data_IF_721104588004
#
_entry.id   IF_721104588004
#
_cell.length_a   1.000
_cell.length_b   1.000
_cell.length_c   1.000
_cell.angle_alpha   90.00
_cell.angle_beta   90.00
_cell.angle_gamma   90.00
#
_symmetry.space_group_name_H-M   'P 1'
#
loop_
_entity.id
_entity.type
_entity.pdbx_description
1 polymer ?
#
# COMPACT_ATOMS: atom_id res chain seq x y z
N UNK A 1 -54.51 -7.64 28.74
CA UNK A 1 -53.61 -6.63 28.48
C UNK A 1 -52.31 -7.36 28.54
N UNK A 2 -51.73 -8.05 27.53
CA UNK A 2 -50.54 -8.58 27.02
C UNK A 2 -49.36 -7.59 26.93
N UNK A 3 -48.65 -7.57 27.84
CA UNK A 3 -47.50 -6.72 27.96
C UNK A 3 -45.72 -7.96 27.27
N UNK A 4 -45.78 -7.32 25.69
CA UNK A 4 -44.51 -7.43 24.96
C UNK A 4 -43.48 -7.29 25.78
N UNK A 5 -42.61 -8.34 26.36
CA UNK A 5 -41.10 -7.48 26.67
C UNK A 5 -40.14 -7.23 25.41
N UNK A 6 -40.02 -6.09 25.28
CA UNK A 6 -39.23 -5.56 23.91
C UNK A 6 -38.21 -5.82 24.24
N UNK A 7 -37.08 -6.91 24.05
CA UNK A 7 -35.93 -7.64 24.13
C UNK A 7 -35.26 -6.68 23.19
N UNK A 8 -34.31 -5.34 23.64
CA UNK A 8 -33.33 -4.77 22.58
C UNK A 8 -32.40 -5.75 22.54
N UNK A 9 -32.82 -6.05 21.44
CA UNK A 9 -31.33 -6.69 20.35
C UNK A 9 -30.20 -5.76 20.57
N UNK A 10 -29.10 -6.25 20.82
CA UNK A 10 -27.64 -5.19 20.77
C UNK A 10 -27.64 -5.45 19.00
N UNK A 11 -27.58 -4.27 18.74
CA UNK A 11 -26.59 -4.45 16.99
C UNK A 11 -25.68 -5.56 16.99
N UNK A 12 -25.85 -6.87 15.67
CA UNK A 12 -24.60 -7.32 15.62
C UNK A 12 -23.51 -6.54 15.06
N UNK A 13 -22.90 -6.37 16.05
CA UNK A 13 -21.25 -5.90 15.42
C UNK A 13 -20.97 -6.46 13.61
N UNK A 14 -20.33 -5.66 12.80
CA UNK A 14 -19.95 -6.44 11.11
C UNK A 14 -18.47 -6.65 11.75
N UNK A 15 -18.63 -7.89 11.33
CA UNK A 15 -16.77 -8.81 11.48
C UNK A 15 -16.44 -9.06 10.23
N UNK A 16 -15.52 -8.57 9.76
CA UNK A 16 -15.25 -8.33 8.81
C UNK A 16 -14.18 -10.44 8.49
N UNK A 17 -14.43 -10.71 7.19
CA UNK A 17 -13.24 -12.36 7.24
C UNK A 17 -12.25 -11.40 6.11
N UNK A 18 -11.59 -12.51 6.01
CA UNK A 18 -10.42 -12.47 5.26
C UNK A 18 -10.68 -12.14 4.03
N UNK A 19 -11.28 -13.00 3.65
CA UNK A 19 -12.03 -13.04 2.53
C UNK A 19 -13.02 -11.69 1.71
N UNK A 20 -13.64 -10.97 2.52
CA UNK A 20 -14.50 -10.09 2.72
C UNK A 20 -13.17 -8.62 2.36
N UNK A 21 -12.31 -8.49 3.54
CA UNK A 21 -10.83 -7.63 3.38
C UNK A 21 -10.20 -7.61 2.24
N UNK A 22 -9.99 -8.48 1.58
CA UNK A 22 -9.40 -9.32 0.17
C UNK A 22 -9.78 -8.32 -0.67
N UNK A 23 -11.46 -8.77 -0.90
CA UNK A 23 -12.48 -8.10 -1.81
C UNK A 23 -12.54 -6.69 -1.47
N UNK A 24 -12.48 -5.87 -0.86
CA UNK A 24 -12.73 -4.32 -0.39
C UNK A 24 -11.32 -4.26 -0.92
N UNK A 25 -10.20 -4.35 -0.51
CA UNK A 25 -9.08 -3.62 -0.82
C UNK A 25 -8.55 -4.17 -2.51
N UNK A 26 -8.94 -5.31 -3.08
CA UNK A 26 -9.17 -5.14 -4.60
C UNK A 26 -10.36 -4.49 -5.31
N UNK A 27 -11.57 -4.41 -4.66
CA UNK A 27 -12.04 -3.23 -5.17
C UNK A 27 -11.64 -1.82 -5.17
N UNK A 28 -11.31 -1.57 -3.90
CA UNK A 28 -10.73 0.01 -4.16
C UNK A 28 -9.55 0.22 -4.64
N UNK A 29 -8.86 -0.61 -4.87
CA UNK A 29 -7.54 -0.92 -5.75
C UNK A 29 -7.80 -0.29 -7.07
N UNK A 30 -8.97 -0.98 -7.84
CA UNK A 30 -9.44 -1.01 -8.80
C UNK A 30 -10.23 0.86 -9.37
N UNK A 31 -10.68 1.33 -8.45
CA UNK A 31 -11.75 2.20 -8.33
C UNK A 31 -10.38 3.39 -8.36
N UNK A 32 -9.41 3.51 -7.32
CA UNK A 32 -8.54 3.90 -7.28
C UNK A 32 -7.62 4.25 -8.52
N UNK A 33 -7.06 3.14 -9.50
CA UNK A 33 -6.90 3.32 -10.51
C UNK A 33 -7.68 3.83 -12.26
N UNK A 34 -9.17 3.58 -11.66
CA UNK A 34 -9.87 4.50 -12.61
C UNK A 34 -10.01 6.08 -12.22
N UNK A 35 -9.43 6.43 -11.02
CA UNK A 35 -9.23 7.87 -10.73
C UNK A 35 -10.52 8.33 -10.08
N UNK A 36 -11.18 7.45 -8.78
CA UNK A 36 -12.03 7.46 -8.34
C UNK A 36 -11.15 7.89 -7.08
N UNK A 37 -10.35 8.17 -6.87
CA UNK A 37 -9.67 8.15 -6.16
C UNK A 37 -8.44 9.91 -5.87
N UNK A 38 -9.30 11.46 -6.83
CA UNK A 38 -8.64 12.15 -6.62
C UNK A 38 -7.80 13.08 -6.04
N UNK A 39 -8.24 12.88 -4.49
CA UNK A 39 -7.44 13.03 -3.52
C UNK A 39 -6.77 12.01 -2.50
N UNK A 40 -6.57 11.80 -1.25
CA UNK A 40 -6.10 11.04 -0.09
C UNK A 40 -7.25 10.48 0.19
N UNK A 41 -8.44 10.68 -0.46
CA UNK A 41 -10.11 10.28 -0.05
C UNK A 41 -10.81 9.48 -1.27
N UNK A 42 -11.20 8.18 -1.22
CA UNK A 42 -12.26 7.74 -2.28
C UNK A 42 -13.11 8.66 -1.98
N UNK A 43 -14.13 8.62 -3.29
CA UNK A 43 -15.29 8.96 -3.64
C UNK A 43 -16.61 8.07 -2.47
N UNK A 44 -17.33 8.72 -2.54
CA UNK A 44 -18.87 8.06 -1.86
C UNK A 44 -19.03 6.90 -2.51
N UNK A 45 -19.50 7.19 -4.54
CA UNK A 45 -19.70 6.20 -4.66
C UNK A 45 -18.88 4.96 -4.93
N UNK A 46 -17.80 4.93 -4.55
CA UNK A 46 -17.08 3.72 -4.37
C UNK A 46 -16.99 2.84 -3.30
N UNK A 47 -17.28 3.87 -1.95
CA UNK A 47 -17.61 3.00 -0.82
C UNK A 47 -19.11 2.53 -0.99
N UNK A 48 -20.09 2.78 -1.15
CA UNK A 48 -21.62 2.33 -2.02
C UNK A 48 -21.25 1.09 -2.72
N UNK A 49 -20.31 1.10 -4.13
CA UNK A 49 -20.47 0.22 -4.74
C UNK A 49 -19.64 -0.98 -3.81
N UNK A 50 -18.56 -0.79 -3.11
CA UNK A 50 -17.65 -2.52 -2.26
C UNK A 50 -18.58 -2.57 -1.67
N UNK A 51 -19.55 -1.62 -1.17
CA UNK A 51 -20.67 -2.50 0.07
C UNK A 51 -21.75 -3.11 -0.60
N UNK A 52 -22.28 -2.87 -1.59
CA UNK A 52 -23.00 -3.55 -2.50
C UNK A 52 -22.74 -4.79 -2.87
N UNK A 53 -21.49 -5.09 -3.42
CA UNK A 53 -20.44 -5.79 -3.69
C UNK A 53 -20.30 -6.83 -2.60
N UNK A 54 -19.81 -6.64 -1.83
CA UNK A 54 -19.75 -7.04 -0.34
C UNK A 54 -21.12 -7.83 0.18
N UNK A 55 -22.09 -7.30 0.23
CA UNK A 55 -23.26 -7.47 0.59
C UNK A 55 -24.17 -8.82 -0.18
N UNK A 56 -23.90 -8.55 -1.41
CA UNK A 56 -24.25 -9.48 -2.58
C UNK A 56 -23.43 -11.19 -2.33
N UNK A 57 -22.48 -10.98 -2.42
CA UNK A 57 -20.87 -11.75 -2.03
C UNK A 57 -21.20 -12.72 -1.24
N UNK A 58 -21.69 -12.30 -0.44
CA UNK A 58 -20.85 -12.75 0.87
C UNK A 58 -22.75 -12.75 1.97
N UNK A 59 -23.65 -12.46 1.09
CA UNK A 59 -24.51 -12.65 1.82
C UNK A 59 -24.80 -11.33 2.93
N UNK A 60 -24.40 -10.58 3.30
CA UNK A 60 -24.23 -9.46 4.57
C UNK A 60 -24.94 -8.38 4.39
N UNK A 61 -25.32 -8.24 5.61
CA UNK A 61 -25.84 -6.54 5.42
C UNK A 61 -24.61 -5.46 5.80
N UNK A 62 -23.50 -4.85 4.47
CA UNK A 62 -22.20 -4.49 4.49
C UNK A 62 -23.37 -2.62 4.09
N UNK A 63 -22.04 -1.80 4.65
CA UNK A 63 -23.19 -0.62 4.34
C UNK A 63 -22.13 0.47 4.39
N UNK A 64 -21.41 1.32 3.62
CA UNK A 64 -20.42 2.18 3.26
C UNK A 64 -19.31 2.76 4.46
N UNK A 65 -20.89 2.65 5.50
CA UNK A 65 -19.74 3.30 6.75
C UNK A 65 -19.01 2.37 7.22
N UNK A 66 -19.17 1.10 7.37
CA UNK A 66 -18.55 -0.20 7.62
C UNK A 66 -17.33 -0.22 6.51
N UNK A 67 -17.01 -0.41 5.62
CA UNK A 67 -16.32 -0.18 4.21
C UNK A 67 -15.20 0.87 4.73
N UNK A 68 -15.76 2.39 4.99
CA UNK A 68 -14.59 2.98 5.66
C UNK A 68 -14.29 3.00 7.28
N UNK A 69 -14.85 2.28 7.99
CA UNK A 69 -14.38 1.74 9.09
C UNK A 69 -13.22 0.80 8.70
N UNK A 70 -13.25 0.02 8.34
CA UNK A 70 -12.63 -0.93 7.82
C UNK A 70 -10.77 -0.10 7.07
N UNK A 71 -11.20 0.70 6.21
CA UNK A 71 -10.41 1.05 5.83
C UNK A 71 -9.54 1.97 6.58
N UNK A 72 -10.07 2.55 7.72
CA UNK A 72 -9.42 3.34 8.35
C UNK A 72 -8.22 2.50 9.40
N UNK A 73 -8.71 1.06 9.67
CA UNK A 73 -7.82 -0.21 10.15
C UNK A 73 -6.65 -0.39 9.18
N UNK A 74 -7.09 -0.84 7.75
CA UNK A 74 -6.08 -1.01 6.45
C UNK A 74 -4.66 -0.26 7.08
N UNK A 75 -5.65 1.31 6.76
CA UNK A 75 -4.38 2.62 6.93
C UNK A 75 -3.27 2.04 8.28
N UNK A 76 -4.25 1.80 9.10
CA UNK A 76 -2.79 1.34 10.58
C UNK A 76 -2.38 0.26 10.41
N UNK A 77 -2.63 -0.81 10.00
CA UNK A 77 -2.00 -1.62 9.21
C UNK A 77 -0.69 -1.92 8.35
N UNK A 78 -0.94 -0.59 6.75
CA UNK A 78 -0.05 -0.56 6.65
C UNK A 78 1.01 0.50 7.28
N UNK A 79 0.66 1.51 7.91
CA UNK A 79 1.34 2.33 8.52
C UNK A 79 2.38 1.19 9.62
N UNK A 80 1.79 0.45 10.38
CA UNK A 80 3.29 -0.75 10.66
C UNK A 80 3.47 -0.96 10.16
N UNK A 81 3.06 -1.87 8.96
CA UNK A 81 4.26 -2.35 7.77
C UNK A 81 5.16 -1.41 7.31
N UNK A 82 5.03 -0.37 7.15
CA UNK A 82 5.83 0.76 6.28
C UNK A 82 7.04 0.67 7.56
N UNK A 83 7.03 0.63 8.43
CA UNK A 83 7.70 1.00 10.15
C UNK A 83 8.41 -0.26 9.75
N UNK A 84 8.10 -1.21 10.09
CA UNK A 84 8.79 -2.52 10.23
C UNK A 84 9.66 -2.93 9.01
N UNK A 85 9.15 -3.01 7.59
CA UNK A 85 9.81 -2.85 6.87
C UNK A 85 10.94 -2.38 6.37
N UNK A 86 11.30 -0.98 7.09
CA UNK A 86 11.94 0.20 6.71
C UNK A 86 13.18 0.07 8.42
N UNK A 87 12.60 -0.60 9.25
CA UNK A 87 13.22 -0.73 10.77
C UNK A 87 14.59 -1.64 10.36
N UNK A 88 15.64 -0.59 11.06
CA UNK A 88 17.01 -1.08 11.12
C UNK A 88 16.72 -3.09 11.46
N UNK A 89 17.75 -3.64 10.98
CA UNK A 89 17.89 -5.22 11.56
C UNK A 89 16.94 -6.23 10.81
N UNK A 90 15.89 -5.75 9.60
CA UNK A 90 14.54 -5.96 9.45
C UNK A 90 15.07 -6.34 8.06
N UNK A 91 15.00 -7.42 6.81
CA UNK A 91 14.91 -7.61 6.02
C UNK A 91 13.42 -7.69 4.93
N UNK A 92 13.02 -7.12 3.98
CA UNK A 92 12.03 -7.31 3.02
C UNK A 92 12.83 -8.41 2.05
N UNK A 93 11.68 -9.49 1.34
CA UNK A 93 11.58 -10.50 0.46
C UNK A 93 10.59 -10.06 -0.47
N UNK A 94 10.74 -9.73 -1.73
CA UNK A 94 10.56 -9.19 -2.70
C UNK A 94 9.07 -10.18 -3.59
N UNK A 95 9.96 -11.10 -3.26
CA UNK A 95 8.91 -12.68 -4.05
C UNK A 95 7.98 -12.91 -3.42
N UNK A 96 7.93 -12.71 -1.97
CA UNK A 96 6.91 -13.73 -1.10
C UNK A 96 6.40 -12.22 -0.19
N UNK A 97 6.72 -11.02 -0.80
CA UNK A 97 6.04 -9.79 0.02
C UNK A 97 6.06 -9.86 1.36
N UNK A 98 7.20 -10.30 2.06
CA UNK A 98 7.68 -10.80 3.33
C UNK A 98 8.70 -9.53 4.10
N UNK A 99 8.04 -9.41 5.30
CA UNK A 99 9.09 -8.77 6.21
C UNK A 99 10.11 -10.10 7.13
N UNK A 100 11.39 -9.80 6.77
CA UNK A 100 12.18 -10.83 6.95
C UNK A 100 13.25 -10.40 8.54
N UNK A 101 13.05 -11.38 9.48
CA UNK A 101 13.56 -11.10 10.79
C UNK A 101 14.45 -12.24 11.39
N UNK A 102 15.44 -12.04 11.61
CA UNK A 102 16.13 -13.19 12.02
C UNK A 102 15.54 -13.77 13.31
N UNK A 103 15.88 -15.20 13.90
CA UNK A 103 15.12 -15.47 14.70
C UNK A 103 15.57 -14.94 16.10
N UNK A 104 16.69 -14.43 16.51
CA UNK A 104 17.13 -13.85 17.90
C UNK A 104 16.57 -12.93 18.19
N UNK A 105 16.73 -11.54 16.95
CA UNK A 105 15.70 -10.81 16.95
C UNK A 105 14.01 -10.61 17.14
N UNK A 106 13.32 -11.80 16.63
CA UNK A 106 12.23 -11.99 16.88
C UNK A 106 11.68 -11.91 17.78
N UNK A 107 12.17 -12.93 18.93
CA UNK A 107 11.40 -13.00 20.34
C UNK A 107 11.08 -11.70 20.78
N UNK A 108 12.53 -10.69 20.94
CA UNK A 108 12.69 -9.03 21.54
C UNK A 108 11.21 -8.32 20.81
N UNK A 109 11.40 -8.34 19.16
CA UNK A 109 10.40 -7.88 18.61
C UNK A 109 8.95 -7.96 18.88
N UNK A 110 8.97 -9.21 19.11
CA UNK A 110 7.17 -9.97 19.39
C UNK A 110 6.94 -9.30 21.03
N UNK A 111 8.01 -9.99 21.71
CA UNK A 111 7.61 -9.51 23.48
C UNK A 111 7.49 -7.62 23.41
N UNK A 112 8.07 -7.00 22.72
CA UNK A 112 7.78 -5.62 23.01
C UNK A 112 6.37 -5.24 22.23
N UNK A 113 5.91 -5.67 21.26
CA UNK A 113 5.07 -5.47 20.15
C UNK A 113 3.95 -6.73 19.59
N UNK A 114 3.54 -7.41 20.15
CA UNK A 114 2.95 -8.63 20.67
C UNK A 114 1.92 -9.04 19.31
N UNK A 115 1.07 -7.52 18.83
CA UNK A 115 0.39 -7.35 17.59
C UNK A 115 1.56 -7.28 16.22
N UNK A 116 2.99 -7.35 16.23
CA UNK A 116 3.80 -7.56 15.22
C UNK A 116 4.00 -8.92 14.70
N UNK A 117 3.62 -9.92 15.56
CA UNK A 117 3.94 -11.52 15.06
C UNK A 117 3.05 -11.61 13.64
N UNK A 118 2.36 -11.19 13.47
CA UNK A 118 1.19 -11.58 12.54
C UNK A 118 2.06 -11.16 10.98
N UNK A 119 2.96 -9.76 11.25
CA UNK A 119 3.48 -9.62 10.11
C UNK A 119 4.70 -9.69 9.86
N UNK A 120 5.51 -10.69 10.97
CA UNK A 120 6.49 -10.98 10.63
C UNK A 120 6.95 -12.37 9.57
N UNK A 121 8.09 -13.18 9.18
CA UNK A 121 8.06 -13.75 8.42
C UNK A 121 7.23 -14.62 8.43
N UNK A 122 6.10 -13.69 7.89
CA UNK A 122 4.66 -14.33 6.83
C UNK A 122 4.90 -13.69 6.20
N UNK A 123 3.74 -13.93 4.87
CA UNK A 123 3.56 -13.77 3.55
C UNK A 123 2.50 -12.99 3.86
N UNK A 124 2.66 -11.65 2.91
CA UNK A 124 1.67 -10.78 3.15
C UNK A 124 0.88 -10.35 1.64
N UNK A 125 -0.35 -11.47 1.88
CA UNK A 125 -1.23 -11.85 0.70
C UNK A 125 -1.27 -10.43 0.30
N UNK A 126 -1.94 -9.61 1.16
CA UNK A 126 -2.55 -8.08 -0.06
C UNK A 126 -1.94 -7.12 -0.07
N UNK A 127 -0.37 -7.03 0.14
CA UNK A 127 0.63 -6.15 0.42
C UNK A 127 0.66 -5.11 -1.36
N UNK A 128 0.14 -5.72 -2.14
CA UNK A 128 -0.27 -4.78 -3.37
C UNK A 128 -0.93 -3.74 -3.70
N UNK A 129 -2.20 -4.34 -3.19
CA UNK A 129 -3.21 -4.19 -3.10
C UNK A 129 -3.37 -2.77 -2.23
N UNK A 130 -2.84 -2.83 -1.02
CA UNK A 130 -2.51 -2.11 0.13
C UNK A 130 -1.59 -1.14 -0.73
N UNK A 131 -1.11 -1.20 -1.01
CA UNK A 131 0.41 -0.29 -1.79
C UNK A 131 -0.66 0.69 -2.72
N UNK A 132 -1.82 0.07 -3.48
CA UNK A 132 -2.35 1.07 -4.08
C UNK A 132 -3.49 2.11 -4.25
N UNK A 133 -4.10 0.99 -3.08
CA UNK A 133 -5.09 1.86 -2.04
C UNK A 133 -4.85 3.07 -1.29
N UNK A 134 -3.97 2.94 -0.53
CA UNK A 134 -3.09 3.70 0.42
C UNK A 134 -1.87 3.74 0.75
N UNK A 135 -0.76 3.67 -0.15
CA UNK A 135 0.22 3.72 -0.29
C UNK A 135 0.68 5.36 -0.55
N UNK A 136 0.17 6.07 -1.46
CA UNK A 136 0.06 7.05 -1.95
C UNK A 136 -0.21 7.99 -0.91
N UNK A 137 -0.71 7.93 -0.05
CA UNK A 137 -1.74 8.19 1.16
C UNK A 137 -0.56 8.70 2.10
N UNK A 138 -0.04 7.86 2.88
CA UNK A 138 1.28 8.05 3.40
C UNK A 138 2.30 8.87 3.41
N UNK A 139 2.49 9.76 2.57
CA UNK A 139 3.77 9.99 1.57
C UNK A 139 3.54 11.57 2.31
N UNK A 140 4.34 11.85 3.27
CA UNK A 140 3.96 13.25 3.98
C UNK A 140 3.76 13.33 5.03
N UNK A 141 3.85 12.85 6.14
CA UNK A 141 3.26 13.70 7.68
C UNK A 141 3.37 12.72 9.26
N UNK A 142 4.12 12.67 9.19
CA UNK A 142 4.65 12.64 10.98
C UNK A 142 3.45 13.74 11.70
N UNK A 143 2.40 13.95 11.21
CA UNK A 143 1.60 15.33 11.39
C UNK A 143 0.24 15.36 10.99
N UNK A 144 -0.22 14.19 10.92
CA UNK A 144 -2.19 14.08 10.95
C UNK A 144 -2.46 13.57 12.15
N UNK A 145 -2.38 14.42 13.00
CA UNK A 145 -2.94 14.50 14.41
C UNK A 145 -4.25 14.88 14.46
N UNK A 146 -5.29 13.24 14.24
CA UNK A 146 -6.49 13.77 14.18
C UNK A 146 -6.67 14.14 15.55
N UNK A 147 -7.71 15.25 15.44
CA UNK A 147 -7.86 15.64 17.06
C UNK A 147 -8.12 14.40 18.08
N UNK A 148 -8.07 13.04 18.28
CA UNK A 148 -8.85 12.18 18.91
C UNK A 148 -7.66 11.47 19.78
N UNK A 149 -5.80 11.60 19.31
CA UNK A 149 -4.89 10.96 19.51
C UNK A 149 -4.20 11.88 20.66
N UNK A 150 -4.71 11.99 22.10
CA UNK A 150 -4.02 12.41 23.37
C UNK A 150 -4.74 11.28 24.31
N UNK A 151 -3.56 10.52 24.75
CA UNK A 151 -3.32 9.08 25.72
C UNK A 151 -3.89 7.88 25.18
N UNK A 152 -3.23 7.14 25.17
CA UNK A 152 -2.67 6.10 26.16
C UNK A 152 -1.40 5.51 25.86
N UNK A 153 -0.68 5.74 27.43
CA UNK A 153 0.30 4.51 27.43
C UNK A 153 -0.16 3.53 27.99
N UNK A 154 -0.12 2.00 27.46
CA UNK A 154 0.74 1.05 28.31
C UNK A 154 -0.46 0.72 29.30
N UNK A 155 -1.47 -0.08 29.07
CA UNK A 155 -1.70 -0.76 30.05
C UNK A 155 -2.88 -2.22 29.29
N UNK A 156 -1.82 -3.41 29.63
CA UNK A 156 -2.34 -4.56 29.19
C UNK A 156 -4.17 -4.47 29.72
N UNK A 157 -4.91 -4.91 28.40
CA UNK A 157 -5.90 -6.07 29.26
C UNK A 157 -7.07 -6.54 27.47
N UNK A 158 -7.38 -7.29 27.35
CA UNK A 158 -7.80 -8.06 26.68
C UNK A 158 -9.66 -7.34 26.89
N UNK A 159 -9.84 -6.42 26.13
CA UNK A 159 -11.29 -6.41 25.98
C UNK A 159 -11.78 -5.12 24.91
N UNK A 160 -12.95 -5.96 24.14
CA UNK A 160 -13.51 -5.40 22.53
C UNK A 160 -14.07 -4.46 23.08
N UNK A 161 -13.65 -2.95 22.90
CA UNK A 161 -14.22 -1.90 23.62
C UNK A 161 -15.15 -1.01 21.92
N UNK A 162 -16.64 -1.09 22.16
CA UNK A 162 -17.28 -0.22 21.46
C UNK A 162 -17.07 1.11 22.03
N UNK A 163 -17.05 2.18 20.62
CA UNK A 163 -17.35 3.77 21.06
C UNK A 163 -18.64 4.28 20.46
N UNK A 164 -19.41 4.59 21.14
CA UNK A 164 -20.76 4.99 20.47
C UNK A 164 -20.46 6.58 20.16
N UNK A 165 -20.70 7.80 19.76
CA UNK A 165 -21.00 8.77 19.72
C UNK A 165 -22.12 9.12 18.19
N UNK A 166 -23.17 9.55 18.92
CA UNK A 166 -23.92 9.87 18.78
C UNK A 166 -23.88 11.44 17.86
N UNK A 167 -24.31 11.75 17.01
CA UNK A 167 -24.10 13.53 16.78
C UNK A 167 -24.78 14.08 15.57
N UNK A 168 -25.93 14.10 15.57
CA UNK A 168 -26.47 14.90 14.70
C UNK A 168 -26.95 15.96 15.21
N UNK A 169 -26.47 16.90 13.51
CA UNK A 169 -26.74 18.19 12.82
C UNK A 169 -27.08 18.53 11.97
N UNK A 170 -28.04 19.28 11.43
CA UNK A 170 -28.87 19.37 10.74
C UNK A 170 -28.77 20.63 10.06
N UNK A 171 -29.03 20.77 8.57
CA UNK A 171 -28.05 21.94 7.44
C UNK A 171 -29.33 23.27 7.62
N UNK A 172 -28.63 24.09 8.09
CA UNK A 172 -28.97 25.32 8.39
C UNK A 172 -28.42 26.61 7.09
N UNK A 173 -29.04 26.63 6.27
CA UNK A 173 -28.86 27.89 5.36
C UNK A 173 -29.03 29.04 5.72
N UNK A 174 -28.90 30.39 6.10
CA UNK A 174 -29.43 31.73 6.07
C UNK A 174 -27.82 33.26 5.55
N UNK A 175 -28.45 33.49 4.65
CA UNK A 175 -27.98 34.37 3.91
C UNK A 175 -26.94 35.73 4.52
N UNK A 176 -26.50 36.50 4.36
CA UNK A 176 -25.42 37.23 4.52
C UNK A 176 -25.88 38.62 3.91
N UNK A 177 -27.02 39.80 4.77
CA UNK A 177 -27.10 40.88 4.11
C UNK A 177 -26.66 41.82 4.37
N UNK A 178 -26.03 43.04 3.63
CA UNK A 178 -25.07 43.90 3.85
C UNK A 178 -24.97 45.50 4.86
N UNK A 179 -23.33 45.40 4.71
CA UNK A 179 -23.19 46.80 4.98
C UNK A 179 -23.32 47.80 6.30
N UNK A 180 -22.57 48.16 7.31
CA UNK A 180 -21.41 49.68 6.72
C UNK A 180 -20.19 49.92 7.89
N UNK A 181 -19.44 49.84 7.47
CA UNK A 181 -18.22 51.26 8.22
C UNK A 181 -17.80 50.94 9.43
N UNK A 182 -16.92 50.64 9.99
CA UNK A 182 -15.78 51.90 10.49
C UNK A 182 -14.56 51.92 9.83
N UNK A 183 -13.98 53.00 9.89
CA UNK A 183 -12.46 53.32 9.11
C UNK A 183 -11.24 53.11 10.35
N UNK A 184 -10.63 52.09 9.76
CA UNK A 184 -8.83 52.37 10.39
C UNK A 184 -7.97 52.21 8.58
N UNK A 185 -7.62 53.78 8.56
CA UNK A 185 -6.23 53.02 7.52
C UNK A 185 -5.63 52.47 7.86
N UNK A 186 -4.76 51.53 6.99
CA UNK A 186 -3.13 50.89 7.04
C UNK A 186 -2.84 50.87 6.01
N UNK A 187 -1.82 51.47 5.75
CA UNK A 187 -0.99 51.31 4.28
C UNK A 187 -0.84 50.27 3.63
N UNK A 188 -0.44 50.61 2.16
CA UNK A 188 -0.45 49.31 1.37
C UNK A 188 0.90 50.09 0.86
N UNK A 189 2.08 49.02 1.62
CA UNK A 189 3.35 48.76 0.69
C UNK A 189 3.72 48.01 -0.21
N UNK A 190 3.78 48.63 -1.67
CA UNK A 190 4.16 47.81 -2.69
C UNK A 190 5.57 47.36 -2.00
N UNK A 191 5.53 45.99 -2.26
CA UNK A 191 6.47 45.56 -1.98
C UNK A 191 7.23 44.94 -3.78
N UNK A 192 8.29 45.97 -4.23
CA UNK A 192 8.70 45.54 -5.75
C UNK A 192 9.67 44.10 -5.63
N UNK A 193 9.22 43.97 -6.70
CA UNK A 193 10.23 42.43 -6.99
C UNK A 193 11.05 42.63 -7.93
N UNK A 194 12.27 42.38 -6.87
CA UNK A 194 13.29 42.36 -7.88
C UNK A 194 13.64 41.39 -8.05
N UNK A 195 13.68 40.70 -9.91
CA UNK A 195 13.84 39.31 -10.26
C UNK A 195 15.30 38.70 -8.94
N UNK A 196 15.13 37.46 -8.50
CA UNK A 196 16.03 36.74 -7.68
C UNK A 196 16.30 35.25 -9.00
N UNK A 197 17.48 35.65 -10.04
CA UNK A 197 17.65 35.03 -10.71
C UNK A 197 18.01 33.65 -10.16
N UNK A 198 18.67 33.69 -8.44
CA UNK A 198 18.64 32.48 -7.90
C UNK A 198 17.74 30.96 -8.24
N UNK A 199 16.68 31.53 -8.09
CA UNK A 199 15.27 30.90 -8.00
C UNK A 199 15.14 29.89 -9.32
N UNK A 200 15.26 30.52 -10.36
CA UNK A 200 15.41 30.05 -11.94
C UNK A 200 16.47 28.56 -11.49
N UNK A 201 17.66 29.10 -11.01
CA UNK A 201 19.10 28.30 -11.62
C UNK A 201 19.06 27.10 -10.59
N UNK A 202 18.06 27.24 -9.18
CA UNK A 202 18.18 26.18 -8.38
C UNK A 202 17.02 25.41 -8.70
N UNK A 203 15.54 25.32 -10.08
CA UNK A 203 15.00 25.05 -10.27
C UNK A 203 15.50 24.60 -11.34
N UNK A 204 16.04 25.03 -12.08
CA UNK A 204 17.09 24.26 -13.42
C UNK A 204 18.11 22.92 -12.98
N UNK A 205 18.82 23.07 -11.43
CA UNK A 205 19.36 21.86 -11.25
C UNK A 205 18.34 20.78 -10.78
N UNK A 206 17.21 20.97 -9.59
CA UNK A 206 16.16 19.83 -9.40
C UNK A 206 15.99 19.30 -10.59
N UNK A 207 15.49 20.18 -11.39
CA UNK A 207 14.58 19.52 -13.16
C UNK A 207 16.09 18.53 -13.48
N UNK A 208 17.08 18.92 -13.89
CA UNK A 208 18.08 18.30 -13.96
C UNK A 208 18.36 16.39 -12.93
N UNK A 209 18.01 16.82 -12.15
CA UNK A 209 18.14 16.20 -10.78
C UNK A 209 16.86 14.95 -11.25
N UNK A 210 15.59 15.25 -11.75
CA UNK A 210 14.27 14.70 -11.83
C UNK A 210 14.92 13.96 -13.21
N UNK A 211 15.29 14.62 -14.30
CA UNK A 211 15.05 13.82 -15.29
C UNK A 211 16.06 12.83 -15.22
N UNK A 212 17.70 13.20 -14.64
CA UNK A 212 18.79 12.04 -14.65
C UNK A 212 18.00 11.13 -13.42
N UNK A 213 17.27 10.83 -12.55
CA UNK A 213 16.41 9.91 -12.61
C UNK A 213 15.51 9.01 -13.29
N UNK A 214 14.90 9.76 -13.77
CA UNK A 214 14.03 9.22 -15.39
C UNK A 214 14.33 8.73 -16.35
N UNK A 215 15.87 9.12 -16.66
CA UNK A 215 16.51 7.96 -17.31
C UNK A 215 17.45 6.89 -17.00
N UNK A 216 17.60 7.22 -15.76
CA UNK A 216 17.95 5.97 -14.79
C UNK A 216 17.38 5.01 -14.46
N UNK A 217 15.61 5.42 -14.53
CA UNK A 217 14.89 4.08 -14.71
C UNK A 217 14.74 4.03 -16.18
N UNK A 218 14.54 4.38 -16.81
CA UNK A 218 14.45 3.87 -18.09
C UNK A 218 15.52 3.31 -18.43
N UNK A 219 16.85 3.05 -17.98
CA UNK A 219 18.41 2.45 -18.66
C UNK A 219 17.70 0.86 -17.60
N UNK A 220 17.04 0.80 -16.63
CA UNK A 220 16.95 -0.55 -16.31
C UNK A 220 16.10 -1.30 -15.89
N UNK A 221 15.29 -1.01 -17.28
CA UNK A 221 14.55 -1.86 -17.77
C UNK A 221 14.97 -2.76 -18.32
N UNK A 222 14.39 -4.49 -17.97
CA UNK A 222 14.97 -5.52 -18.92
C UNK A 222 14.48 -5.27 -20.39
N UNK A 223 15.26 -5.46 -21.17
CA UNK A 223 14.96 -5.97 -22.48
C UNK A 223 14.79 -7.14 -22.86
N UNK A 224 13.62 -7.50 -22.84
CA UNK A 224 13.25 -9.19 -22.72
C UNK A 224 13.76 -9.98 -24.49
N UNK A 225 13.72 -8.69 -25.75
CA UNK A 225 14.37 -9.39 -26.61
C UNK A 225 15.43 -9.68 -26.29
N UNK A 226 16.49 -8.58 -26.26
CA UNK A 226 17.78 -9.05 -25.86
C UNK A 226 18.16 -10.04 -25.11
N UNK A 227 17.36 -10.40 -23.70
CA UNK A 227 17.47 -11.67 -23.07
C UNK A 227 16.87 -12.89 -24.18
N UNK A 228 15.79 -12.55 -24.63
CA UNK A 228 15.56 -13.53 -25.22
C UNK A 228 16.88 -14.30 -26.45
N UNK A 229 17.49 -13.52 -27.37
CA UNK A 229 18.56 -13.74 -28.33
C UNK A 229 19.76 -13.70 -27.27
N UNK A 230 19.90 -13.80 -26.32
CA UNK A 230 21.33 -14.08 -25.22
C UNK A 230 21.18 -15.57 -24.50
N UNK A 231 19.53 -16.10 -24.23
CA UNK A 231 19.55 -17.28 -23.70
C UNK A 231 19.45 -18.41 -25.47
N UNK A 232 19.02 -17.43 -26.47
CA UNK A 232 18.95 -18.57 -27.46
C UNK A 232 20.27 -18.85 -28.14
N UNK A 233 21.09 -18.01 -27.64
CA UNK A 233 22.92 -18.06 -27.88
C UNK A 233 23.46 -19.43 -27.61
N UNK A 234 23.14 -19.96 -26.57
CA UNK A 234 23.80 -20.89 -25.51
C UNK A 234 23.93 -22.50 -25.96
N UNK A 235 24.81 -22.71 -26.62
CA UNK A 235 24.97 -24.03 -27.17
C UNK A 235 25.33 -24.87 -26.12
N UNK A 236 24.58 -25.77 -26.90
CA UNK A 236 24.70 -27.32 -26.10
C UNK A 236 23.30 -27.82 -25.04
N UNK A 237 22.56 -27.36 -25.28
CA UNK A 237 20.96 -27.41 -24.66
C UNK A 237 19.78 -26.98 -25.92
N UNK A 238 18.72 -28.14 -25.78
CA UNK A 238 17.59 -27.84 -26.44
C UNK A 238 16.78 -27.05 -26.50
N UNK A 239 16.49 -26.76 -27.67
CA UNK A 239 15.32 -24.88 -27.56
C UNK A 239 14.17 -24.88 -26.30
N UNK A 240 13.56 -26.35 -26.29
CA UNK A 240 12.53 -26.37 -25.24
C UNK A 240 13.29 -26.16 -23.54
N UNK A 241 14.53 -26.55 -23.49
CA UNK A 241 15.14 -25.96 -21.74
C UNK A 241 15.24 -24.79 -22.16
N UNK A 242 16.27 -24.56 -23.48
CA UNK A 242 16.27 -22.95 -23.37
C UNK A 242 14.79 -22.11 -23.14
N UNK A 243 13.74 -22.31 -24.06
CA UNK A 243 12.65 -21.71 -23.52
C UNK A 243 11.84 -21.75 -22.24
N UNK A 244 12.10 -22.82 -21.50
CA UNK A 244 11.75 -22.96 -20.40
C UNK A 244 12.95 -22.25 -18.85
N UNK A 245 14.14 -21.78 -19.35
CA UNK A 245 14.44 -21.37 -18.62
C UNK A 245 14.84 -19.60 -19.01
N UNK A 246 14.15 -19.43 -20.55
CA UNK A 246 14.02 -18.19 -20.70
C UNK A 246 12.76 -17.71 -19.60
N UNK A 247 11.77 -18.09 -19.87
CA UNK A 247 10.24 -18.34 -19.28
C UNK A 247 10.51 -18.01 -17.83
N UNK A 248 11.22 -18.39 -16.94
CA UNK A 248 11.64 -18.53 -15.91
C UNK A 248 12.70 -17.07 -15.49
N UNK A 249 13.57 -16.68 -16.27
CA UNK A 249 13.75 -15.28 -16.43
C UNK A 249 13.54 -14.31 -16.21
N UNK A 250 12.16 -14.57 -17.59
CA UNK A 250 11.37 -13.30 -17.17
C UNK A 250 10.01 -13.21 -16.26
N UNK A 251 9.94 -14.52 -15.48
CA UNK A 251 9.06 -14.05 -14.27
C UNK A 251 10.25 -13.65 -13.14
N UNK A 252 11.21 -14.02 -12.99
CA UNK A 252 11.94 -13.80 -12.14
C UNK A 252 13.19 -12.59 -12.67
N UNK A 253 12.49 -11.42 -12.77
CA UNK A 253 13.63 -10.33 -13.67
C UNK A 253 14.85 -9.84 -13.03
N UNK A 254 14.98 -9.76 -11.63
CA UNK A 254 16.46 -9.77 -11.12
C UNK A 254 17.48 -10.72 -11.61
N UNK A 255 16.90 -11.89 -11.35
CA UNK A 255 17.68 -13.12 -12.08
C UNK A 255 18.05 -13.01 -13.62
N UNK A 256 16.91 -12.18 -14.31
CA UNK A 256 17.04 -12.14 -15.58
C UNK A 256 18.16 -11.17 -15.86
N UNK A 257 18.18 -9.70 -14.92
CA UNK A 257 19.27 -9.08 -15.11
C UNK A 257 20.54 -9.05 -14.52
N UNK A 258 20.58 -10.12 -13.49
CA UNK A 258 22.34 -10.94 -13.11
C UNK A 258 22.67 -11.75 -14.09
N UNK A 259 21.60 -12.70 -15.05
CA UNK A 259 21.85 -13.38 -16.02
C UNK A 259 22.67 -12.77 -17.00
N UNK A 260 22.10 -11.67 -17.73
CA UNK A 260 22.46 -10.51 -18.88
C UNK A 260 23.68 -9.95 -17.94
N UNK A 261 24.09 -9.71 -17.12
CA UNK A 261 25.35 -9.53 -16.72
C UNK A 261 26.73 -10.63 -16.85
N UNK A 262 26.18 -11.60 -16.71
CA UNK A 262 27.28 -12.75 -16.56
C UNK A 262 27.58 -12.99 -17.93
N UNK A 263 28.79 -13.42 -18.12
CA UNK A 263 29.60 -13.88 -19.62
C UNK A 263 28.95 -15.37 -19.95
N UNK A 264 29.47 -15.47 -21.28
CA UNK A 264 28.58 -16.56 -22.43
C UNK A 264 28.85 -18.33 -21.29
N UNK A 265 29.94 -18.15 -20.18
CA UNK A 265 30.31 -19.31 -19.48
C UNK A 265 29.38 -19.88 -18.46
N UNK A 266 29.21 -18.31 -17.78
CA UNK A 266 28.57 -18.18 -16.54
C UNK A 266 26.89 -18.77 -16.88
N UNK A 267 26.43 -17.87 -18.26
CA UNK A 267 25.51 -18.48 -18.70
C UNK A 267 25.16 -19.91 -19.11
N UNK A 268 25.55 -20.19 -19.66
CA UNK A 268 25.92 -21.82 -19.66
C UNK A 268 25.59 -22.59 -18.12
N UNK A 269 26.50 -22.30 -17.29
CA UNK A 269 26.69 -22.85 -16.10
C UNK A 269 25.31 -22.92 -15.51
N UNK A 270 24.51 -21.48 -15.89
CA UNK A 270 23.22 -20.96 -15.00
C UNK A 270 22.14 -22.10 -15.68
N UNK A 271 22.06 -21.80 -16.77
CA UNK A 271 21.27 -22.77 -17.25
C UNK A 271 21.13 -24.18 -17.05
N UNK A 272 22.80 -24.79 -16.92
CA UNK A 272 23.02 -26.40 -16.08
C UNK A 272 21.96 -26.57 -14.78
N UNK A 273 22.45 -25.49 -14.18
CA UNK A 273 22.05 -25.34 -12.83
C UNK A 273 20.44 -25.66 -12.58
N UNK A 274 20.05 -25.04 -13.40
CA UNK A 274 18.70 -24.69 -13.68
C UNK A 274 17.61 -25.67 -13.91
N UNK A 275 18.42 -26.72 -14.83
CA UNK A 275 17.92 -28.01 -15.47
C UNK A 275 17.91 -29.02 -14.24
N UNK A 276 19.31 -28.89 -13.49
CA UNK A 276 19.27 -29.94 -12.48
C UNK A 276 18.57 -29.64 -11.60
N UNK A 277 18.21 -28.26 -11.01
CA UNK A 277 17.24 -28.04 -9.98
C UNK A 277 15.93 -28.51 -10.59
N UNK A 278 15.25 -28.97 -11.83
CA UNK A 278 14.16 -28.97 -11.82
C UNK A 278 13.99 -30.63 -12.02
N UNK A 279 15.29 -31.57 -12.57
CA UNK A 279 15.01 -32.92 -12.33
C UNK A 279 14.80 -33.27 -10.95
N UNK A 280 15.36 -32.30 -10.16
CA UNK A 280 14.51 -33.25 -8.12
C UNK A 280 13.64 -33.24 -7.87
N UNK A 281 12.39 -32.47 -8.76
CA UNK A 281 11.20 -32.67 -8.34
C UNK A 281 10.86 -33.70 -8.55
N UNK A 282 10.61 -34.94 -7.60
CA UNK A 282 9.96 -36.43 -7.51
C UNK A 282 8.61 -35.97 -8.10
N UNK A 283 8.41 -36.59 -9.27
CA UNK A 283 6.63 -36.57 -9.33
C UNK A 283 5.67 -37.20 -8.31
N UNK A 284 5.49 -36.55 -7.73
CA UNK A 284 3.90 -36.96 -7.27
C UNK A 284 2.84 -36.77 -7.61
#
# INVERSE_FOLDING_TARGET
ISTTHNEKCKGKHFTWSKPMSHMILEILAEEALKGNKPSSTFRAESFIKVATKISQKFNVQCEPKHVDNHLKTVKKEWGILTKLKNKSGFGWDDCLKMITISNDVYDEEVKAHPNHDKYLNKKLDMYEAMTIVVGKDMATGNYSKSYVDVNLEENTEEQSISIENEGEYEETSKGKETSFSSAQKRQHRKRNRMYEDDSVEKLSKKMGDVAFAIQSLSKNQLDVNELYTEVMKIEGFDEITLGDAFDHLVQHEMLAKAFMVKNANLRKIWVQNFMNQRSYRPDY
#
